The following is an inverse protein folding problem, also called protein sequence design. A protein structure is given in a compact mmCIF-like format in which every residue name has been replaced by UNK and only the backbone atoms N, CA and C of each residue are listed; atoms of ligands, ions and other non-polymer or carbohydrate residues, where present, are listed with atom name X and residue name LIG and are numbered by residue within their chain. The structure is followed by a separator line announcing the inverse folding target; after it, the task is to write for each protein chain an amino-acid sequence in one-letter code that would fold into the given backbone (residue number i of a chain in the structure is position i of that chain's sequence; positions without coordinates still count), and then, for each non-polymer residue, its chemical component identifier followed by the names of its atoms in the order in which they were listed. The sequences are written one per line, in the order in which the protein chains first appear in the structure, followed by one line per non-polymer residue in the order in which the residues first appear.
data_IF_617042701901
#
_entry.id   IF_617042701901
#
_cell.length_a   1.000
_cell.length_b   1.000
_cell.length_c   1.000
_cell.angle_alpha   90.00
_cell.angle_beta   90.00
_cell.angle_gamma   90.00
#
_symmetry.space_group_name_H-M   'P 1'
#
loop_
_entity.id
_entity.type
_entity.pdbx_description
1 polymer ?
#
# COMPACT_ATOMS: atom_id res chain seq x y z
N UNK A 1 -12.53 -10.21 -5.01
CA UNK A 1 -12.50 -8.89 -3.94
C UNK A 1 -10.88 -9.16 -4.04
N UNK A 2 -10.30 -7.60 -4.24
CA UNK A 2 -8.80 -7.89 -4.22
C UNK A 2 -8.30 -7.05 -2.82
N UNK A 3 -7.52 -7.47 -1.98
CA UNK A 3 -6.93 -6.74 -0.74
C UNK A 3 -5.38 -6.50 -1.02
N UNK A 4 -5.09 -5.67 -0.90
CA UNK A 4 -3.97 -5.02 -0.61
C UNK A 4 -3.65 -4.96 0.48
N UNK A 5 -2.09 -5.61 1.28
CA UNK A 5 -1.76 -5.67 2.95
C UNK A 5 -0.44 -4.66 2.41
N UNK A 6 -0.52 -3.74 2.67
CA UNK A 6 1.00 -2.76 3.29
C UNK A 6 1.40 -2.86 4.10
N UNK A 7 2.63 -3.44 3.91
CA UNK A 7 3.60 -4.22 5.39
C UNK A 7 4.81 -3.27 5.27
N UNK A 8 5.39 -3.63 6.26
CA UNK A 8 6.92 -3.32 6.67
C UNK A 8 7.67 -3.02 8.12
N UNK A 9 8.62 -3.44 8.71
CA UNK A 9 8.92 -3.19 9.93
C UNK A 9 8.94 -2.41 10.85
N UNK A 10 9.20 -1.15 9.92
CA UNK A 10 9.94 0.08 10.80
C UNK A 10 8.15 1.32 10.64
N UNK A 11 8.32 2.12 11.31
CA UNK A 11 8.02 3.31 11.23
C UNK A 11 8.49 4.00 9.86
N UNK A 12 7.99 5.11 9.32
CA UNK A 12 8.48 6.28 8.21
C UNK A 12 9.24 5.54 7.42
N UNK A 13 9.07 4.10 6.63
CA UNK A 13 9.45 3.77 5.64
C UNK A 13 8.45 3.63 4.67
N UNK A 14 7.29 4.70 4.63
CA UNK A 14 6.90 5.01 3.59
C UNK A 14 5.32 4.11 3.15
N UNK A 15 4.90 3.38 4.03
CA UNK A 15 3.69 2.35 4.05
C UNK A 15 2.48 2.83 3.93
N UNK A 16 2.48 4.19 4.81
CA UNK A 16 1.32 5.59 4.73
C UNK A 16 1.06 5.45 2.98
N UNK A 17 1.99 5.87 2.60
CA UNK A 17 2.53 6.92 0.69
C UNK A 17 1.87 5.68 0.12
N UNK A 18 2.57 4.12 -0.09
CA UNK A 18 1.85 3.23 -1.01
C UNK A 18 0.29 3.07 -0.85
N UNK A 19 0.04 3.13 0.63
CA UNK A 19 -1.74 2.64 0.87
C UNK A 19 -2.59 3.79 0.55
N UNK A 20 -1.77 4.84 0.46
CA UNK A 20 -2.42 6.18 -0.19
C UNK A 20 -2.68 6.31 -1.90
N UNK A 21 -1.35 5.68 -2.68
CA UNK A 21 -1.52 5.79 -3.75
C UNK A 21 -2.40 4.37 -4.29
N UNK A 22 -2.44 3.16 -3.60
CA UNK A 22 -3.30 2.04 -4.13
C UNK A 22 -4.53 2.24 -4.04
N UNK A 23 -5.06 3.20 -3.08
CA UNK A 23 -6.97 3.52 -2.58
C UNK A 23 -6.62 4.37 -3.46
N UNK A 24 -6.11 5.33 -3.76
CA UNK A 24 -6.46 6.85 -5.21
C UNK A 24 -6.51 5.94 -6.12
N UNK A 25 -5.24 5.07 -6.79
CA UNK A 25 -5.35 4.38 -7.91
C UNK A 25 -6.81 3.07 -8.49
N UNK A 26 -7.04 2.92 -7.15
CA UNK A 26 -8.03 1.76 -7.27
C UNK A 26 -9.68 2.84 -7.07
N UNK A 27 -9.82 3.85 -6.70
CA UNK A 27 -10.93 5.09 -7.02
C UNK A 27 -11.18 5.53 -8.27
N UNK A 28 -9.55 5.97 -8.74
CA UNK A 28 -9.64 6.27 -10.18
C UNK A 28 -10.01 4.92 -11.24
N UNK A 29 -10.01 4.13 -10.56
CA UNK A 29 -9.99 3.02 -11.41
C UNK A 29 -12.02 2.67 -11.51
N UNK A 30 -12.57 3.90 -10.73
CA UNK A 30 -13.97 3.13 -10.42
C UNK A 30 -14.01 2.38 -9.45
N UNK A 31 -13.10 1.62 -8.56
CA UNK A 31 -13.50 0.89 -7.58
C UNK A 31 -14.24 0.92 -6.67
N UNK A 32 -15.14 0.47 -6.12
CA UNK A 32 -15.46 0.49 -4.85
C UNK A 32 -14.54 -0.49 -3.96
N UNK A 33 -13.50 0.67 -2.78
CA UNK A 33 -12.93 0.48 -2.12
C UNK A 33 -13.04 0.96 -0.91
N UNK A 34 -12.67 -0.18 -0.19
CA UNK A 34 -12.63 -0.51 1.81
C UNK A 34 -11.06 0.23 2.10
N UNK A 35 -10.92 0.74 3.00
CA UNK A 35 -9.69 0.86 4.18
C UNK A 35 -9.69 0.35 5.16
N UNK A 36 -9.31 -0.51 5.48
CA UNK A 36 -8.55 -0.99 6.93
C UNK A 36 -7.04 0.08 7.43
N UNK A 37 -7.59 0.88 8.66
CA UNK A 37 -6.48 1.78 9.23
C UNK A 37 -5.69 0.38 10.18
N UNK A 38 -4.53 0.28 10.39
CA UNK A 38 -4.17 -1.12 11.14
C UNK A 38 -3.47 0.17 12.35
N UNK A 39 -3.05 1.20 12.25
CA UNK A 39 -2.44 2.02 12.88
C UNK A 39 -3.09 3.24 13.33
N UNK A 40 -3.75 2.60 14.52
CA UNK A 40 -4.68 3.67 15.71
C UNK A 40 -4.02 4.78 16.18
N UNK A 41 -2.30 4.51 16.43
CA UNK A 41 -1.63 5.82 16.67
C UNK A 41 -1.02 6.77 15.34
N UNK A 42 -1.33 6.26 14.36
CA UNK A 42 -1.10 7.31 13.26
C UNK A 42 -1.79 6.74 12.41
N UNK A 43 -3.21 7.43 12.37
CA UNK A 43 -4.01 7.43 11.16
C UNK A 43 -4.23 8.20 10.00
N UNK A 44 -2.75 8.20 9.07
CA UNK A 44 -2.57 8.71 8.22
C UNK A 44 -3.17 8.73 6.99
N UNK A 45 -3.24 7.12 6.70
CA UNK A 45 -4.53 6.77 5.06
C UNK A 45 -5.88 7.13 5.92
N UNK A 46 -6.16 7.02 7.19
CA UNK A 46 -7.79 7.03 7.35
C UNK A 46 -8.15 8.40 7.34
N UNK A 47 -7.38 9.27 7.80
CA UNK A 47 -7.35 10.46 7.85
C UNK A 47 -7.28 11.14 6.07
N UNK A 48 -6.72 10.87 5.42
CA UNK A 48 -6.71 11.34 4.09
C UNK A 48 -7.83 10.72 2.89
N UNK A 49 -7.99 9.51 3.18
CA UNK A 49 -8.96 8.66 2.44
C UNK A 49 -10.33 8.14 2.66
N UNK A 50 -10.73 9.05 4.01
CA UNK A 50 -12.09 8.85 5.36
C UNK A 50 -12.87 9.23 3.88
N UNK A 51 -13.19 10.43 3.32
CA UNK A 51 -14.68 10.75 2.84
C UNK A 51 -14.47 10.17 1.51
N UNK A 52 -13.66 9.02 0.73
CA UNK A 52 -13.62 8.77 -0.25
C UNK A 52 -13.66 7.51 -0.76
N UNK A 53 -12.90 6.35 0.35
CA UNK A 53 -13.58 5.43 0.21
C UNK A 53 -15.50 4.53 0.83
N UNK A 54 -15.72 4.04 0.36
CA UNK A 54 -17.60 3.83 0.55
C UNK A 54 -16.72 3.26 2.40
N UNK A 55 -15.95 2.94 2.72
CA UNK A 55 -15.83 2.61 4.02
C UNK A 55 -14.45 2.64 4.58
N UNK A 56 -14.24 3.10 5.59
CA UNK A 56 -13.08 3.30 6.21
C UNK A 56 -13.50 2.13 7.86
N UNK A 57 -12.24 1.81 8.29
CA UNK A 57 -12.07 0.43 9.18
C UNK A 57 -10.94 1.00 10.07
N UNK A 58 -11.18 1.17 11.34
CA UNK A 58 -9.66 1.41 12.30
C UNK A 58 -9.56 0.33 13.07
N UNK A 59 -8.86 -0.73 12.59
CA UNK A 59 -8.25 -1.77 13.54
C UNK A 59 -7.09 -1.91 14.42
N UNK A 60 -7.10 -2.65 15.81
CA UNK A 60 -5.68 -2.41 16.14
C UNK A 60 -4.88 -3.24 15.85
N UNK A 61 -4.27 -3.48 14.75
CA UNK A 61 -3.31 -4.69 14.32
C UNK A 61 -1.93 -4.78 14.89
N UNK A 62 -1.68 -3.88 15.88
CA UNK A 62 0.05 -4.03 16.71
C UNK A 62 -0.30 -4.61 17.64
N UNK A 63 -1.27 -5.75 18.28
CA UNK A 63 -1.71 -6.51 19.77
C UNK A 63 -0.92 -7.16 19.92
N UNK A 64 -0.11 -7.50 19.78
CA UNK A 64 0.72 -9.18 20.44
C UNK A 64 0.18 -9.86 21.24
N UNK A 65 -0.58 -9.16 22.57
CA UNK A 65 -1.46 -9.70 23.60
C UNK A 65 -2.70 -10.53 22.67
N UNK A 66 -3.39 -9.44 22.36
CA UNK A 66 -4.86 -10.08 21.45
C UNK A 66 -4.94 -10.29 20.48
N UNK A 67 -3.45 -10.69 20.06
CA UNK A 67 -3.92 -11.42 18.68
C UNK A 67 -4.61 -12.18 17.80
N UNK A 68 -5.38 -13.04 18.84
CA UNK A 68 -6.48 -13.94 18.29
C UNK A 68 -7.76 -13.00 17.66
N UNK A 69 -8.08 -11.77 18.88
CA UNK A 69 -8.97 -10.76 18.40
C UNK A 69 -8.86 -10.06 17.27
N UNK A 70 -8.26 -9.52 17.07
CA UNK A 70 -7.13 -9.11 15.90
C UNK A 70 -7.38 -9.84 15.43
N UNK A 71 -7.13 -10.85 14.50
CA UNK A 71 -7.39 -11.53 14.00
C UNK A 71 -8.40 -11.89 13.39
N UNK A 72 -9.34 -12.28 14.22
CA UNK A 72 -11.04 -12.41 14.60
C UNK A 72 -11.46 -11.29 13.98
N UNK A 73 -11.58 -9.98 14.38
CA UNK A 73 -11.82 -8.90 13.83
C UNK A 73 -11.31 -8.50 12.65
N UNK A 74 -10.42 -8.54 12.20
CA UNK A 74 -9.71 -8.64 10.63
C UNK A 74 -10.42 -8.94 10.04
N UNK A 75 -11.15 -10.85 9.76
CA UNK A 75 -11.66 -11.85 9.42
C UNK A 75 -13.03 -11.13 8.86
N UNK A 76 -13.40 -10.86 10.02
CA UNK A 76 -15.43 -10.16 10.36
C UNK A 76 -15.25 -8.85 8.98
N UNK A 77 -14.23 -8.26 9.35
CA UNK A 77 -14.23 -6.54 8.69
C UNK A 77 -14.16 -7.57 6.66
N UNK A 78 -13.08 -8.58 7.15
CA UNK A 78 -13.33 -9.13 5.16
C UNK A 78 -14.06 -9.29 4.97
N UNK A 79 -15.05 -10.53 5.74
CA UNK A 79 -16.29 -11.02 5.55
C UNK A 79 -17.39 -10.16 5.13
N UNK A 80 -17.38 -9.24 6.21
CA UNK A 80 -18.39 -7.77 5.80
C UNK A 80 -18.12 -6.90 4.33
N UNK A 81 -16.81 -6.97 4.03
CA UNK A 81 -16.20 -6.42 3.04
C UNK A 81 -16.36 -7.16 1.43
N UNK A 82 -16.36 -8.28 1.56
CA UNK A 82 -16.62 -9.49 0.35
C UNK A 82 -18.58 -9.91 0.19
N UNK A 83 -19.11 -9.15 1.49
CA UNK A 83 -20.42 -9.37 1.30
C UNK A 83 -21.46 -8.15 0.75
N UNK A 84 -20.69 -6.92 1.24
CA UNK A 84 -20.83 -5.62 0.29
C UNK A 84 -20.85 -5.29 -0.65
N UNK A 85 -20.32 -6.28 -1.58
CA UNK A 85 -19.25 -6.49 -3.05
C UNK A 85 -18.40 -5.47 -3.00
N UNK A 86 -17.24 -5.31 -1.92
CA UNK A 86 -16.46 -4.53 -1.94
C UNK A 86 -15.76 -4.94 -3.31
N UNK A 87 -15.13 -4.41 -4.02
CA UNK A 87 -14.27 -4.60 -4.99
C UNK A 87 -12.44 -4.67 -4.71
N UNK A 88 -12.14 -3.96 -4.27
CA UNK A 88 -11.19 -3.60 -3.18
C UNK A 88 -11.16 -3.31 -2.00
N UNK A 89 -9.65 -3.96 -1.15
CA UNK A 89 -9.64 -3.77 -0.41
C UNK A 89 -8.02 -3.28 0.14
N UNK A 90 -7.61 -2.35 1.14
CA UNK A 90 -6.63 -1.69 0.89
C UNK A 90 -6.11 -1.84 2.79
N UNK A 91 -5.35 -3.03 3.19
CA UNK A 91 -4.85 -2.87 4.69
C UNK A 91 -3.60 -1.73 4.92
N UNK A 92 -3.72 -0.88 5.63
CA UNK A 92 -2.30 0.05 5.98
C UNK A 92 -2.18 -0.85 7.06
N UNK A 93 -0.81 -1.54 7.25
CA UNK A 93 -0.10 -2.23 8.59
C UNK A 93 0.38 -1.32 9.55
N UNK A 94 0.16 -1.50 10.69
CA UNK A 94 0.81 -0.30 11.87
C UNK A 94 2.47 -0.56 11.71
N UNK A 95 3.52 0.17 12.06
CA UNK A 95 5.17 -0.57 12.58
C UNK A 95 4.95 -1.49 13.72
N UNK A 96 5.32 -2.52 13.55
CA UNK A 96 5.99 -3.65 14.43
C UNK A 96 4.38 -4.94 14.25
N UNK A 97 3.46 -4.72 13.29
CA UNK A 97 2.54 -5.74 12.76
C UNK A 97 2.94 -7.57 12.62
N UNK A 98 4.12 -6.99 12.42
CA UNK A 98 4.96 -8.84 12.64
C UNK A 98 4.92 -9.30 13.44
N UNK A 99 4.96 -8.59 14.66
CA UNK A 99 4.90 -9.47 16.16
C UNK A 99 3.31 -9.88 16.32
N UNK A 100 2.43 -9.42 15.41
CA UNK A 100 0.99 -10.33 15.66
C UNK A 100 0.89 -10.99 14.35
N UNK A 101 1.09 -10.22 13.07
CA UNK A 101 0.70 -11.29 11.56
C UNK A 101 1.43 -12.36 11.85
N UNK A 102 2.71 -12.06 11.19
CA UNK A 102 4.06 -13.02 11.04
C UNK A 102 4.31 -14.13 11.39
N UNK A 103 3.82 -13.90 12.76
CA UNK A 103 4.01 -15.28 13.36
C UNK A 103 3.29 -16.44 13.40
N UNK A 104 2.03 -16.31 12.44
CA UNK A 104 1.41 -17.51 11.75
C UNK A 104 0.36 -16.71 10.36
N UNK A 105 1.48 -16.87 9.77
CA UNK A 105 0.92 -16.52 8.39
C UNK A 105 -0.18 -17.33 7.46
N UNK A 106 0.06 -18.65 7.89
CA UNK A 106 -1.05 -19.54 7.32
C UNK A 106 -2.05 -19.26 7.70
N UNK A 107 -2.47 -19.36 9.23
CA UNK A 107 -3.33 -18.81 10.02
C UNK A 107 -4.49 -17.43 9.33
N UNK A 108 -3.40 -16.51 9.28
CA UNK A 108 -3.67 -15.07 8.79
C UNK A 108 -3.64 -15.65 7.45
N UNK A 109 -3.23 -15.83 6.44
CA UNK A 109 -3.69 -16.09 5.32
C UNK A 109 -5.01 -16.64 4.88
N UNK A 110 -5.48 -18.39 5.87
CA UNK A 110 -6.39 -18.93 5.61
C UNK A 110 -7.87 -18.19 5.99
N UNK A 111 -7.69 -17.32 7.29
CA UNK A 111 -8.46 -16.20 7.35
C UNK A 111 -8.65 -15.09 5.93
N UNK A 112 -8.04 -14.76 5.70
CA UNK A 112 -8.32 -13.82 4.32
C UNK A 112 -8.73 -14.35 3.11
N UNK A 113 -8.53 -15.97 2.78
CA UNK A 113 -8.97 -16.32 1.68
C UNK A 113 -10.05 -17.05 1.75
N UNK A 114 -11.33 -16.37 2.27
CA UNK A 114 -12.50 -16.76 2.56
C UNK A 114 -12.92 -16.31 0.90
N UNK A 115 -14.00 -17.15 0.35
CA UNK A 115 -14.32 -17.02 -0.76
C UNK A 115 -13.20 -16.50 -2.06
N UNK A 116 -13.20 -16.07 -2.94
CA UNK A 116 -12.52 -15.14 -4.01
C UNK A 116 -12.07 -14.26 -3.83
N UNK A 117 -11.38 -14.06 -2.61
CA UNK A 117 -10.70 -12.93 -2.21
C UNK A 117 -9.19 -13.37 -2.84
N UNK A 118 -8.49 -12.32 -3.20
CA UNK A 118 -7.37 -12.33 -3.47
C UNK A 118 -6.44 -11.56 -2.82
N UNK A 119 -5.10 -12.04 -2.08
CA UNK A 119 -3.82 -11.77 -1.33
C UNK A 119 -3.24 -10.85 -2.39
N UNK A 120 -2.65 -9.63 -1.99
CA UNK A 120 -1.33 -8.93 -2.78
C UNK A 120 -0.44 -8.29 -1.48
N UNK A 121 0.57 -9.01 -1.26
CA UNK A 121 1.39 -8.34 -0.42
C UNK A 121 2.38 -7.62 -0.84
N UNK A 122 2.55 -6.25 -0.38
CA UNK A 122 3.29 -4.56 -0.85
C UNK A 122 3.84 -4.98 0.20
N UNK A 123 5.24 -4.87 0.29
CA UNK A 123 6.49 -5.10 1.32
C UNK A 123 7.57 -3.49 1.30
N UNK A 124 7.14 -2.78 2.21
CA UNK A 124 8.08 -1.67 1.81
C UNK A 124 9.41 -1.61 2.93
N UNK A 125 10.49 -1.47 1.72
CA UNK A 125 12.03 -1.45 2.35
C UNK A 125 12.18 -0.97 3.61
N UNK A 126 13.07 -0.12 3.99
CA UNK A 126 13.96 0.34 4.64
C UNK A 126 15.00 0.95 3.66
N UNK A 127 15.94 1.43 4.47
CA UNK A 127 17.58 2.21 4.08
C UNK A 127 18.39 0.81 4.53
N UNK A 128 18.40 0.40 5.43
CA UNK A 128 19.21 -0.16 6.46
C UNK A 128 18.82 -1.52 5.97
N UNK A 129 20.28 -2.30 6.18
CA UNK A 129 20.37 -4.01 6.12
C UNK A 129 19.56 -4.47 7.19
N UNK A 130 19.52 -4.13 7.89
CA UNK A 130 18.11 -5.29 9.25
C UNK A 130 16.72 -5.08 8.31
N UNK A 131 16.69 -3.80 7.91
CA UNK A 131 15.32 -3.49 7.20
C UNK A 131 15.42 -3.68 5.94
N UNK A 132 16.14 -4.01 5.58
CA UNK A 132 15.76 -4.92 3.79
C UNK A 132 15.85 -6.37 4.16
N UNK A 133 16.77 -6.88 5.09
CA UNK A 133 16.64 -8.51 5.53
C UNK A 133 15.04 -9.02 6.32
N UNK A 134 14.16 -7.71 7.09
CA UNK A 134 12.95 -8.67 7.89
C UNK A 134 12.34 -7.73 6.72
N UNK A 135 12.28 -7.32 6.04
CA UNK A 135 11.52 -7.06 4.88
C UNK A 135 11.40 -8.42 3.27
N UNK A 136 12.50 -9.37 3.40
CA UNK A 136 12.43 -10.14 2.52
C UNK A 136 11.91 -11.52 3.68
N UNK A 137 12.42 -11.42 4.99
CA UNK A 137 11.53 -12.54 6.29
C UNK A 137 10.11 -12.55 5.78
N UNK A 138 9.82 -11.05 5.90
CA UNK A 138 7.77 -10.72 5.75
C UNK A 138 7.62 -11.38 4.18
N UNK A 139 8.47 -11.20 2.88
CA UNK A 139 8.07 -11.51 1.83
C UNK A 139 7.90 -12.85 2.32
N UNK A 140 8.73 -13.90 2.27
CA UNK A 140 8.78 -15.20 2.31
C UNK A 140 8.14 -16.23 3.04
N UNK A 141 8.44 -15.69 4.68
CA UNK A 141 7.89 -16.26 5.86
C UNK A 141 7.29 -15.94 6.32
N UNK A 142 6.29 -14.21 6.80
CA UNK A 142 5.38 -14.07 6.43
C UNK A 142 4.04 -13.75 6.21
N UNK A 143 3.89 -12.62 6.08
CA UNK A 143 1.96 -12.29 5.08
C UNK A 143 2.68 -12.20 4.17
N UNK A 144 3.77 -12.45 3.04
CA UNK A 144 3.77 -12.56 1.79
C UNK A 144 4.19 -13.78 1.76
N UNK A 145 4.22 -14.70 2.59
CA UNK A 145 4.50 -16.38 1.92
C UNK A 145 3.13 -16.75 1.34
N UNK A 146 2.08 -16.66 1.75
CA UNK A 146 0.57 -17.24 1.11
C UNK A 146 0.13 -16.40 0.08
N UNK A 147 0.48 -15.17 -0.01
CA UNK A 147 -0.54 -13.87 -0.96
C UNK A 147 0.30 -14.30 -2.27
N UNK A 148 -1.17 -14.19 -3.04
CA UNK A 148 -0.94 -14.58 -4.41
C UNK A 148 -0.07 -13.88 -5.42
N UNK A 149 0.96 -12.81 -4.91
CA UNK A 149 1.63 -11.66 -5.29
C UNK A 149 2.17 -10.92 -4.29
N UNK A 150 3.84 -11.14 -4.30
CA UNK A 150 4.38 -10.40 -3.14
C UNK A 150 5.41 -9.52 -3.84
N UNK A 151 5.17 -8.03 -3.26
CA UNK A 151 5.92 -7.09 -3.77
C UNK A 151 7.11 -6.12 -2.92
N UNK A 152 8.15 -6.44 -2.96
CA UNK A 152 9.16 -5.59 -2.53
C UNK A 152 9.62 -3.96 -2.72
N UNK A 153 9.34 -3.21 -2.31
CA UNK A 153 9.23 -1.88 -2.70
C UNK A 153 10.38 -1.05 -2.04
N UNK A 154 11.42 -0.98 -2.81
CA UNK A 154 12.60 0.38 -2.50
C UNK A 154 12.02 1.53 -2.66
N UNK A 155 11.97 2.34 -1.52
CA UNK A 155 11.32 3.53 -1.23
C UNK A 155 12.33 4.80 -1.60
N UNK A 156 12.63 5.12 -2.63
CA UNK A 156 13.36 6.19 -3.49
C UNK A 156 13.28 8.14 -2.56
N UNK A 157 12.10 7.81 -1.91
CA UNK A 157 12.18 9.08 -0.74
C UNK A 157 12.71 9.39 0.47
N UNK A 158 13.45 8.05 0.79
CA UNK A 158 14.12 8.07 2.28
C UNK A 158 15.70 8.57 2.42
N UNK A 159 15.42 9.13 3.39
CA UNK A 159 17.06 10.04 3.32
C UNK A 159 17.84 9.06 3.29
N UNK A 160 19.24 9.44 2.86
CA UNK A 160 20.11 8.48 2.62
C UNK A 160 19.87 7.03 1.87
N UNK A 161 18.96 7.10 1.04
CA UNK A 161 18.53 6.45 0.14
C UNK A 161 20.04 6.39 -0.92
N UNK A 162 21.02 5.76 -0.72
CA UNK A 162 21.72 5.73 -1.75
C UNK A 162 20.64 5.24 -3.13
N UNK A 163 20.97 6.31 -4.37
CA UNK A 163 19.88 6.04 -5.20
C UNK A 163 19.64 5.22 -5.34
N UNK A 164 18.29 5.17 -5.70
CA UNK A 164 17.49 3.93 -6.06
C UNK A 164 17.61 2.40 -6.44
N UNK A 165 18.59 2.69 -7.49
CA UNK A 165 19.34 1.45 -7.76
C UNK A 165 20.06 0.55 -7.03
N UNK A 166 21.07 1.07 -6.02
CA UNK A 166 21.13 0.85 -4.97
C UNK A 166 20.80 -0.20 -3.77
N UNK A 167 19.65 0.33 -3.89
CA UNK A 167 18.60 0.26 -2.87
C UNK A 167 18.08 -1.48 -3.04
N UNK A 168 17.71 -1.05 -4.61
CA UNK A 168 16.76 -2.11 -5.67
C UNK A 168 18.04 -3.35 -5.20
N UNK A 169 19.34 -3.06 -5.66
CA UNK A 169 20.11 -4.29 -5.76
C UNK A 169 20.49 -4.72 -4.54
N UNK A 170 20.37 -4.11 -3.31
CA UNK A 170 20.31 -4.80 -1.68
C UNK A 170 19.62 -5.48 -1.76
N UNK A 171 18.57 -5.14 -2.50
CA UNK A 171 17.18 -6.40 -1.84
C UNK A 171 16.96 -7.61 -2.73
N UNK A 172 17.73 -7.35 -3.91
CA UNK A 172 17.99 -8.31 -5.25
C UNK A 172 19.05 -9.12 -4.19
N UNK A 173 19.84 -8.83 -3.85
CA UNK A 173 21.37 -9.49 -3.56
C UNK A 173 20.71 -10.37 -1.75
N UNK A 174 19.62 -9.38 -0.79
CA UNK A 174 18.99 -10.29 0.06
C UNK A 174 17.98 -11.39 -0.50
N UNK A 175 17.09 -10.98 -1.31
CA UNK A 175 16.57 -12.21 -1.87
C UNK A 175 16.93 -13.22 -2.58
N UNK A 176 18.55 -13.33 -3.19
CA UNK A 176 18.85 -14.12 -3.93
C UNK A 176 19.77 -15.23 -2.34
N UNK A 177 20.09 -14.13 -1.29
CA UNK A 177 20.68 -15.29 0.00
C UNK A 177 19.47 -15.97 0.83
N UNK A 178 17.95 -15.65 0.54
CA UNK A 178 17.09 -16.23 1.31
C UNK A 178 17.10 -17.69 1.17
N UNK A 179 17.51 -17.89 -0.25
CA UNK A 179 17.57 -19.17 -1.15
C UNK A 179 16.32 -20.18 -0.95
N UNK A 180 15.22 -19.12 -1.19
CA UNK A 180 13.91 -19.51 -2.10
C UNK A 180 13.53 -19.78 -2.86
N UNK A 181 12.59 -20.69 -3.82
CA UNK A 181 12.69 -20.72 -5.15
C UNK A 181 11.00 -19.78 -5.49
N UNK A 182 10.60 -18.93 -4.58
CA UNK A 182 9.23 -18.50 -4.90
C UNK A 182 9.75 -17.03 -5.32
N UNK A 183 9.16 -17.15 -6.57
CA UNK A 183 8.88 -15.50 -7.29
C UNK A 183 8.70 -14.54 -6.36
N UNK A 184 9.44 -13.12 -6.17
CA UNK A 184 8.71 -11.88 -5.58
C UNK A 184 9.28 -11.13 -6.39
N UNK A 185 8.70 -10.13 -6.99
CA UNK A 185 8.49 -8.59 -7.71
C UNK A 185 9.42 -7.71 -6.69
N UNK A 186 10.25 -6.71 -7.00
CA UNK A 186 10.94 -5.67 -6.57
C UNK A 186 10.98 -4.88 -7.48
N UNK A 187 10.63 -3.57 -7.00
CA UNK A 187 9.88 -2.66 -7.40
C UNK A 187 10.96 -0.77 -6.48
N UNK A 188 11.23 -0.15 -7.58
CA UNK A 188 11.61 1.27 -7.12
C UNK A 188 9.97 2.35 -7.22
N UNK A 189 9.88 2.24 -5.85
CA UNK A 189 7.90 3.42 -5.45
C UNK A 189 8.66 4.82 -5.50
N UNK A 190 8.28 5.92 -6.52
CA UNK A 190 9.17 6.99 -6.51
C UNK A 190 8.61 7.97 -5.84
N UNK A 191 9.91 8.76 -5.75
CA UNK A 191 9.72 10.07 -4.89
C UNK A 191 8.99 10.91 -5.47
N UNK A 192 7.73 11.69 -4.37
CA UNK A 192 7.77 13.08 -4.66
C UNK A 192 8.81 13.87 -5.36
N UNK A 193 8.92 14.70 -6.02
CA UNK A 193 9.84 15.67 -6.50
C UNK A 193 9.56 17.13 -5.50
N UNK A 194 10.83 17.44 -4.59
CA UNK A 194 10.32 19.20 -4.18
C UNK A 194 10.12 18.58 -3.28
N UNK A 195 10.63 19.46 -2.09
CA UNK A 195 10.13 19.86 -0.77
C UNK A 195 8.87 20.40 -0.65
N UNK A 196 8.44 21.44 -1.72
CA UNK A 196 7.25 22.24 -1.90
C UNK A 196 6.13 21.43 -2.45
N UNK A 197 6.43 20.28 -3.52
CA UNK A 197 5.62 19.10 -3.62
C UNK A 197 4.94 18.27 -2.16
N UNK A 198 5.78 17.65 -1.78
CA UNK A 198 5.44 16.91 -0.40
C UNK A 198 5.25 17.90 0.82
N UNK A 199 5.43 19.19 0.92
CA UNK A 199 4.48 20.25 1.64
C UNK A 199 3.09 20.70 1.50
N UNK A 200 2.92 20.25 -0.10
CA UNK A 200 2.12 20.69 -0.38
C UNK A 200 0.82 19.60 -0.83
N UNK A 201 1.46 18.41 -0.37
CA UNK A 201 0.74 17.18 -0.47
C UNK A 201 0.11 17.10 1.52
N UNK A 202 0.90 17.42 2.36
CA UNK A 202 1.02 17.29 3.37
C UNK A 202 -0.05 17.97 3.84
N UNK A 203 0.05 19.61 3.73
CA UNK A 203 -0.64 20.74 3.98
C UNK A 203 -2.10 20.68 3.61
N UNK A 204 -2.59 19.43 2.43
CA UNK A 204 -3.85 18.95 1.86
C UNK A 204 -4.02 17.42 2.53
N UNK A 205 -4.17 17.35 3.79
CA UNK A 205 -4.02 16.16 4.77
C UNK A 205 -5.38 15.25 4.29
N UNK A 206 -5.84 15.87 3.64
CA UNK A 206 -7.77 15.15 2.99
C UNK A 206 -8.00 15.17 1.94
N UNK A 207 -7.28 15.57 1.03
CA UNK A 207 -7.14 15.77 -0.63
C UNK A 207 -6.62 14.17 -0.67
N UNK A 208 -7.14 13.86 -2.10
CA UNK A 208 -6.89 12.72 -2.74
C UNK A 208 -5.16 12.83 -3.32
N UNK A 209 -4.18 12.67 -3.61
CA UNK A 209 -2.98 12.66 -4.30
C UNK A 209 -3.21 13.36 -5.76
N UNK A 210 -4.46 12.22 -6.28
CA UNK A 210 -4.91 13.22 -8.22
C UNK A 210 -5.78 13.99 -7.62
N UNK A 211 -6.75 14.37 -6.55
CA UNK A 211 -7.64 15.74 -6.73
C UNK A 211 -6.30 16.69 -6.85
N UNK A 212 -5.34 16.82 -6.31
CA UNK A 212 -3.97 17.74 -6.51
C UNK A 212 -3.63 18.00 -7.28
N UNK A 213 -3.62 16.58 -8.42
CA UNK A 213 -3.50 16.76 -9.68
C UNK A 213 -4.57 18.10 -10.88
N UNK A 214 -5.98 17.79 -10.04
CA UNK A 214 -6.78 18.32 -11.19
C UNK A 214 -6.85 19.71 -10.90
N UNK A 215 -6.16 20.21 -9.40
CA UNK A 215 -6.18 21.68 -9.19
C UNK A 215 -5.24 22.92 -10.55
N UNK A 216 -6.31 23.34 -11.09
CA UNK A 216 -5.39 24.23 -11.65
C UNK A 216 -4.66 25.44 -11.54
N UNK A 217 -4.40 25.96 -9.88
CA UNK A 217 -3.64 26.56 -9.54
C UNK A 217 -1.83 26.89 -9.61
N UNK A 218 -1.92 24.89 -9.96
CA UNK A 218 -0.34 25.09 -9.59
C UNK A 218 0.02 24.57 -10.59
N UNK A 219 0.10 24.29 -11.82
CA UNK A 219 0.48 23.48 -13.05
C UNK A 219 1.76 23.00 -12.82
N UNK A 220 2.35 23.26 -12.01
CA UNK A 220 4.03 22.59 -11.84
C UNK A 220 3.86 21.90 -10.95
N UNK A 221 3.32 21.89 -9.89
CA UNK A 221 2.79 20.94 -8.62
C UNK A 221 2.01 19.86 -9.10
N UNK A 222 1.21 20.04 -10.16
CA UNK A 222 0.02 18.81 -10.65
C UNK A 222 0.67 18.07 -11.86
N UNK A 223 1.97 18.68 -12.49
CA UNK A 223 3.23 17.97 -13.16
C UNK A 223 3.95 16.40 -12.37
N UNK A 224 4.30 17.19 -10.99
CA UNK A 224 5.20 16.36 -10.18
C UNK A 224 4.47 15.26 -9.30
N UNK A 225 2.74 15.32 -9.05
CA UNK A 225 1.65 14.62 -8.67
C UNK A 225 1.89 13.72 -9.37
N UNK A 226 1.73 14.28 -10.65
CA UNK A 226 0.71 13.27 -11.80
C UNK A 226 1.79 12.33 -12.25
N UNK A 227 3.13 12.73 -12.30
CA UNK A 227 4.55 12.14 -12.66
C UNK A 227 4.56 10.93 -11.19
N UNK A 228 4.38 11.39 -10.23
CA UNK A 228 4.40 10.23 -8.78
C UNK A 228 3.63 9.30 -9.19
N UNK A 229 2.03 9.77 -9.55
CA UNK A 229 0.74 8.71 -9.55
C UNK A 229 1.33 7.41 -10.79
N UNK A 230 1.46 8.39 -11.80
CA UNK A 230 2.24 7.44 -13.04
C UNK A 230 3.51 6.11 -12.64
N UNK A 231 4.12 6.93 -12.01
CA UNK A 231 5.30 5.83 -11.04
C UNK A 231 4.78 5.03 -10.05
N UNK A 232 4.19 5.60 -8.69
CA UNK A 232 3.96 4.68 -8.37
C UNK A 232 2.71 3.44 -8.88
N UNK A 233 1.97 3.50 -9.97
CA UNK A 233 1.26 2.43 -10.74
C UNK A 233 2.34 1.58 -11.21
N UNK A 234 3.46 2.18 -12.02
CA UNK A 234 4.04 1.24 -12.41
C UNK A 234 5.29 0.51 -11.68
N UNK A 235 5.54 1.33 -10.51
CA UNK A 235 5.83 0.11 -9.45
C UNK A 235 5.28 -0.46 -8.74
N UNK A 236 3.69 -0.57 -8.70
CA UNK A 236 2.77 -1.34 -8.10
C UNK A 236 2.07 -2.27 -9.18
N UNK A 237 2.18 -2.37 -10.45
CA UNK A 237 1.92 -2.89 -11.61
C UNK A 237 2.02 -4.29 -11.24
N UNK A 238 2.86 -5.25 -10.98
CA UNK A 238 3.52 -6.30 -10.38
C UNK A 238 1.96 -7.14 -9.66
N UNK A 239 1.26 -6.20 -8.70
CA UNK A 239 0.17 -6.43 -7.37
C UNK A 239 -0.78 -5.67 -8.41
N UNK A 240 -1.15 -4.80 -9.34
CA UNK A 240 -2.62 -4.27 -10.12
C UNK A 240 -2.88 -5.24 -10.99
N UNK A 241 -3.91 -5.70 -11.32
CA UNK A 241 -4.26 -6.23 -12.38
C UNK A 241 -4.91 -5.49 -13.25
N UNK A 242 -5.13 -6.02 -15.19
CA UNK A 242 -5.34 -5.07 -16.21
C UNK A 242 -6.42 -4.27 -15.46
N UNK A 243 -7.42 -4.41 -14.67
CA UNK A 243 -8.51 -3.88 -15.14
C UNK A 243 -8.06 -2.42 -13.68
N UNK A 244 -7.17 -1.87 -13.69
CA UNK A 244 -6.36 -0.99 -12.89
C UNK A 244 -6.38 -0.02 -14.17
N UNK A 245 -6.77 1.62 -14.07
CA UNK A 245 -6.13 2.91 -14.54
C UNK A 245 -5.22 2.82 -15.41
N UNK A 246 -5.29 2.92 -16.67
CA UNK A 246 -3.95 2.69 -17.43
C UNK A 246 -3.11 4.10 -17.36
N UNK A 247 -1.72 3.80 -17.24
CA UNK A 247 -0.80 4.63 -16.92
C UNK A 247 -1.21 5.50 -18.25
N UNK A 248 -1.21 5.62 -19.28
CA UNK A 248 -1.39 6.35 -20.25
C UNK A 248 -2.59 7.34 -19.46
N UNK A 249 -3.50 6.71 -19.22
CA UNK A 249 -4.92 7.69 -18.84
C UNK A 249 -4.19 8.66 -17.57
N UNK A 250 -3.40 8.05 -16.57
CA UNK A 250 -3.23 9.41 -15.92
C UNK A 250 -1.99 9.86 -16.47
N UNK A 251 -1.39 9.59 -16.85
CA UNK A 251 -0.12 10.79 -17.82
C UNK A 251 -0.41 11.81 -18.84
N UNK A 252 -1.73 11.56 -19.12
CA UNK A 252 -2.43 12.19 -20.55
C UNK A 252 -3.38 13.17 -19.73
N UNK A 253 -3.74 13.41 -18.09
CA UNK A 253 -4.63 13.91 -17.29
C UNK A 253 -5.92 13.40 -17.49
N UNK A 254 -6.21 12.45 -18.58
CA UNK A 254 -7.74 11.82 -18.31
C UNK A 254 -8.37 11.15 -17.01
N UNK A 255 -7.98 11.62 -15.81
CA UNK A 255 -8.52 11.51 -14.49
C UNK A 255 -9.66 12.30 -14.53
N UNK A 256 -10.60 11.64 -15.11
CA UNK A 256 -12.50 11.70 -14.51
C UNK A 256 -12.15 11.62 -13.17
N UNK A 257 -12.83 13.33 -12.24
CA UNK A 257 -13.14 12.84 -11.25
C UNK A 257 -14.44 11.42 -11.10
N UNK A 258 -13.86 11.09 -10.45
CA UNK A 258 -15.09 9.57 -9.96
C UNK A 258 -16.12 10.81 -9.97
N UNK A 259 -17.84 10.63 -10.22
CA UNK A 259 -18.52 11.31 -9.76
C UNK A 259 -18.66 11.08 -8.08
N UNK A 260 -19.34 12.55 -7.33
CA UNK A 260 -19.39 12.22 -6.37
C UNK A 260 -20.34 10.82 -5.39
N UNK A 261 -20.17 10.28 -4.84
CA UNK A 261 -20.97 9.26 -4.37
C UNK A 261 -22.35 9.91 -3.60
N UNK A 262 -23.32 9.65 -4.54
CA UNK A 262 -24.50 10.56 -3.62
C UNK A 262 -25.36 9.62 -2.86
N UNK A 263 -24.63 9.71 -1.32
CA UNK A 263 -25.23 8.91 -0.50
C UNK A 263 -26.75 9.26 0.13
#
# INVERSE_FOLDING_TARGET
MDIFISHGEKGGIGKSMVSNALVDLALLSGKRTWLIEGDLSNRDVAARMGKHCERVIELSLANPDGYADALLDLDRVVQEGISEDAEVMVINLPAGAGQTLDKDPEVFTSMLMHGEARIHAVISCGTEQRSIDRAVEIAFDGVGKNARNTLLLAQEFLPGATKAPTLLQRIQDAVVAHEQTRAVSIAAFPALPGQQAIRYVQDQAEARISELCARQNMPVMSLYIRRFLAGARQALSPVLENNFISQEDISMGRLRAPEPLLH
#
